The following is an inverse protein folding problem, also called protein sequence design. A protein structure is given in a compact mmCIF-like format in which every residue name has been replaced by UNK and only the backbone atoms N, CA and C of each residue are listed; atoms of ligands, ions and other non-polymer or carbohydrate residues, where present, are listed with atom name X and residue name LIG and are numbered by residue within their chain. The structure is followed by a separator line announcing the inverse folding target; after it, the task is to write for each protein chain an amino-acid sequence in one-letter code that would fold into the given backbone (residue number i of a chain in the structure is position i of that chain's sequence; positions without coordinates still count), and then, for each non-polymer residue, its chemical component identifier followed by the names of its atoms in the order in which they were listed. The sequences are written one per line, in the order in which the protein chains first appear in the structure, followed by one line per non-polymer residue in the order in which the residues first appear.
data_IF_134037160713
#
_entry.id   IF_134037160713
#
_cell.length_a   1.000
_cell.length_b   1.000
_cell.length_c   1.000
_cell.angle_alpha   90.00
_cell.angle_beta   90.00
_cell.angle_gamma   90.00
#
_symmetry.space_group_name_H-M   'P 1'
#
loop_
_entity.id
_entity.type
_entity.pdbx_description
1 polymer ?
#
# COMPACT_ATOMS: atom_id res chain seq x y z
N UNK A 1 4.41 -40.33 -23.39
CA UNK A 1 4.44 -38.74 -23.43
C UNK A 1 5.52 -38.28 -22.54
N UNK A 2 6.49 -37.77 -23.01
CA UNK A 2 8.05 -37.31 -22.35
C UNK A 2 7.95 -36.59 -21.32
N UNK A 3 8.50 -37.38 -19.68
CA UNK A 3 8.77 -36.51 -19.12
C UNK A 3 10.09 -36.00 -19.48
N UNK A 4 9.17 -34.29 -18.73
CA UNK A 4 10.61 -33.62 -19.71
C UNK A 4 11.33 -32.88 -18.01
N UNK A 5 12.69 -33.31 -18.10
CA UNK A 5 13.11 -32.67 -16.89
C UNK A 5 13.19 -31.36 -17.19
N UNK A 6 12.83 -30.58 -16.03
CA UNK A 6 12.83 -28.86 -15.99
C UNK A 6 14.33 -28.68 -15.85
N UNK A 7 15.64 -28.44 -17.27
CA UNK A 7 16.55 -28.68 -17.66
C UNK A 7 17.55 -28.03 -16.43
N UNK A 8 17.31 -27.13 -15.68
CA UNK A 8 17.82 -26.35 -15.04
C UNK A 8 17.70 -26.45 -13.50
N UNK A 9 16.92 -27.42 -13.14
CA UNK A 9 16.21 -26.93 -11.27
C UNK A 9 16.34 -28.60 -10.92
N UNK A 10 17.50 -28.68 -9.97
CA UNK A 10 17.30 -30.35 -9.07
C UNK A 10 16.08 -30.78 -8.76
N UNK A 11 15.86 -31.92 -8.61
CA UNK A 11 14.57 -32.36 -7.78
C UNK A 11 13.33 -31.70 -8.19
N UNK A 12 13.41 -31.45 -9.81
CA UNK A 12 11.81 -30.83 -10.41
C UNK A 12 11.57 -31.50 -11.71
N UNK A 13 10.41 -31.82 -11.83
CA UNK A 13 10.34 -33.01 -13.00
C UNK A 13 8.90 -32.06 -13.35
N UNK A 14 8.55 -31.44 -14.92
CA UNK A 14 7.43 -30.83 -15.68
C UNK A 14 7.06 -32.06 -16.70
N UNK A 15 5.65 -31.71 -16.88
CA UNK A 15 4.71 -32.43 -17.16
C UNK A 15 3.77 -31.18 -17.91
N UNK A 16 3.80 -31.26 -19.31
CA UNK A 16 2.22 -30.30 -19.67
C UNK A 16 1.00 -30.51 -19.93
N UNK A 17 -0.11 -30.64 -19.53
CA UNK A 17 -1.08 -31.07 -19.32
C UNK A 17 -2.15 -30.45 -20.48
N UNK A 18 -1.79 -29.37 -20.95
CA UNK A 18 -2.78 -28.43 -21.94
C UNK A 18 -1.08 -27.52 -22.21
N UNK A 19 -1.07 -27.54 -23.41
CA UNK A 19 0.38 -26.58 -24.14
C UNK A 19 0.49 -25.19 -24.13
N UNK A 20 -1.15 -24.26 -23.71
CA UNK A 20 -1.27 -22.70 -23.63
C UNK A 20 -1.00 -22.50 -24.70
N UNK A 21 -0.89 -21.43 -24.95
CA UNK A 21 -1.21 -20.61 -26.50
C UNK A 21 0.39 -19.36 -26.27
N UNK A 22 0.58 -18.77 -27.40
CA UNK A 22 1.33 -17.61 -27.77
C UNK A 22 3.01 -18.53 -27.47
N UNK A 23 3.72 -17.21 -27.71
CA UNK A 23 5.53 -17.20 -27.21
C UNK A 23 5.54 -17.07 -25.85
N UNK A 24 6.36 -17.78 -25.08
CA UNK A 24 6.88 -17.46 -23.48
C UNK A 24 6.75 -15.99 -23.28
N UNK A 25 6.12 -16.32 -21.90
CA UNK A 25 6.08 -14.33 -21.66
C UNK A 25 7.43 -13.72 -21.32
N UNK A 26 7.54 -12.89 -21.47
CA UNK A 26 8.85 -12.16 -20.60
C UNK A 26 8.43 -11.73 -18.81
N UNK A 27 9.07 -13.10 -18.26
CA UNK A 27 9.37 -12.64 -16.95
C UNK A 27 9.86 -11.30 -16.52
N UNK A 28 9.91 -10.22 -16.60
CA UNK A 28 10.99 -9.11 -16.23
C UNK A 28 10.51 -8.91 -14.56
N UNK A 29 11.63 -8.37 -13.89
CA UNK A 29 11.17 -8.07 -12.07
C UNK A 29 9.91 -7.19 -11.95
N UNK A 30 9.11 -7.56 -11.27
CA UNK A 30 7.74 -6.73 -11.07
C UNK A 30 6.86 -7.28 -12.48
N UNK A 31 7.05 -8.50 -12.92
CA UNK A 31 6.01 -8.91 -13.73
C UNK A 31 4.75 -9.02 -12.59
N UNK A 32 3.86 -9.18 -12.94
CA UNK A 32 2.36 -10.03 -12.32
C UNK A 32 2.09 -11.08 -13.14
N UNK A 33 2.09 -12.46 -12.28
CA UNK A 33 1.70 -14.00 -12.15
C UNK A 33 0.67 -13.89 -11.70
N UNK A 34 -0.59 -14.39 -12.98
CA UNK A 34 -2.23 -14.88 -12.06
C UNK A 34 -2.23 -15.85 -12.43
N UNK A 35 -2.40 -17.02 -12.04
CA UNK A 35 -2.48 -18.45 -12.07
C UNK A 35 -3.47 -19.28 -11.02
N UNK A 36 -3.90 -20.45 -11.34
CA UNK A 36 -4.53 -21.11 -10.47
C UNK A 36 -3.58 -22.60 -9.81
N UNK A 37 -3.82 -23.04 -9.55
CA UNK A 37 -3.15 -23.81 -8.89
C UNK A 37 -3.85 -25.30 -7.49
N UNK A 38 -3.39 -26.31 -7.74
CA UNK A 38 -3.95 -27.36 -7.18
C UNK A 38 -2.64 -28.44 -6.51
N UNK A 39 -2.09 -28.08 -4.93
CA UNK A 39 -1.11 -28.79 -4.11
C UNK A 39 -1.40 -30.73 -3.70
N UNK A 40 -0.71 -31.29 -4.40
CA UNK A 40 -1.33 -32.65 -4.06
C UNK A 40 0.57 -33.65 -3.30
N UNK A 41 -0.34 -34.09 -2.57
CA UNK A 41 1.20 -35.39 -1.58
C UNK A 41 1.43 -36.34 -2.92
N UNK A 42 2.81 -36.24 -3.18
CA UNK A 42 3.37 -37.50 -4.15
C UNK A 42 3.45 -38.61 -3.03
N UNK A 43 1.97 -39.32 -2.83
CA UNK A 43 1.47 -40.27 -2.54
C UNK A 43 0.77 -41.27 -3.69
N UNK A 44 0.54 -42.59 -3.25
CA UNK A 44 -0.13 -42.97 -4.48
C UNK A 44 -1.71 -42.76 -4.31
N UNK A 45 -2.57 -41.89 -3.57
CA UNK A 45 -3.87 -41.32 -3.63
C UNK A 45 -3.56 -40.05 -4.53
N UNK A 46 -2.25 -39.37 -4.26
CA UNK A 46 -2.33 -37.77 -4.92
C UNK A 46 -3.32 -36.93 -3.80
N UNK A 47 -3.25 -37.14 -2.84
CA UNK A 47 -3.81 -36.66 -1.74
C UNK A 47 -3.98 -34.82 -1.71
N UNK A 48 -5.21 -34.37 -2.36
CA UNK A 48 -5.16 -33.07 -2.36
C UNK A 48 -4.93 -32.11 -0.76
N UNK A 49 -4.14 -31.42 -1.16
CA UNK A 49 -3.98 -29.93 0.12
C UNK A 49 -4.78 -28.79 0.00
N UNK A 50 -4.52 -28.32 -1.34
CA UNK A 50 -4.92 -26.84 -1.12
C UNK A 50 -5.30 -26.83 -3.12
N UNK A 51 -6.41 -26.37 -3.40
CA UNK A 51 -7.02 -26.30 -4.96
C UNK A 51 -7.92 -24.29 -4.72
N UNK A 52 -7.01 -23.56 -5.53
CA UNK A 52 -7.55 -22.37 -5.62
C UNK A 52 -8.81 -22.32 -6.18
N UNK A 53 -8.78 -23.38 -7.23
CA UNK A 53 -10.11 -23.34 -7.83
C UNK A 53 -11.73 -23.18 -6.59
N UNK A 54 -10.95 -23.92 -5.59
CA UNK A 54 -12.41 -24.46 -4.77
C UNK A 54 -12.50 -23.15 -4.05
N UNK A 55 -11.20 -22.27 -4.08
CA UNK A 55 -11.73 -20.62 -2.86
C UNK A 55 -11.73 -19.80 -4.38
N UNK A 56 -12.08 -19.98 -5.57
CA UNK A 56 -12.43 -18.89 -6.24
C UNK A 56 -11.75 -17.93 -6.76
N UNK A 57 -11.00 -17.65 -6.24
CA UNK A 57 -9.64 -16.84 -6.44
C UNK A 57 -8.27 -17.23 -7.05
N UNK A 58 -8.04 -16.64 -7.89
CA UNK A 58 -6.57 -16.90 -8.48
C UNK A 58 -5.75 -16.84 -7.82
N UNK A 59 -4.56 -17.22 -7.83
CA UNK A 59 -3.33 -16.67 -6.98
C UNK A 59 -2.67 -15.23 -7.76
N UNK A 60 -1.93 -14.77 -7.57
CA UNK A 60 -1.03 -13.78 -7.73
C UNK A 60 0.28 -13.43 -7.04
N UNK A 61 1.10 -13.55 -7.72
CA UNK A 61 2.96 -13.29 -7.79
C UNK A 61 3.44 -12.48 -8.13
N UNK A 62 4.37 -11.84 -7.90
CA UNK A 62 5.24 -10.90 -8.14
C UNK A 62 6.10 -11.28 -8.97
N UNK A 63 7.07 -11.20 -9.63
CA UNK A 63 8.21 -11.66 -10.30
C UNK A 63 9.19 -10.79 -9.56
N UNK A 64 10.60 -11.45 -8.57
CA UNK A 64 11.71 -10.96 -7.97
C UNK A 64 11.31 -10.26 -6.58
N UNK A 65 10.40 -10.27 -6.18
CA UNK A 65 9.70 -9.97 -4.54
C UNK A 65 10.16 -11.23 -3.36
N UNK A 66 10.95 -12.60 -4.46
CA UNK A 66 11.30 -12.97 -3.08
C UNK A 66 10.15 -13.80 -2.41
N UNK A 67 9.30 -14.72 -3.32
CA UNK A 67 8.16 -15.10 -2.70
C UNK A 67 8.55 -16.48 -1.59
N UNK A 68 7.43 -16.74 -0.44
CA UNK A 68 7.99 -17.27 0.67
C UNK A 68 8.55 -18.88 0.32
N UNK A 69 8.04 -19.57 -1.12
CA UNK A 69 7.70 -20.80 -2.01
C UNK A 69 8.66 -20.10 -3.52
N UNK A 70 10.13 -20.03 -3.29
CA UNK A 70 10.76 -19.45 -4.42
C UNK A 70 10.68 -20.42 -5.43
N UNK A 71 10.64 -21.87 -5.67
CA UNK A 71 10.54 -22.47 -6.30
C UNK A 71 9.18 -22.19 -7.52
N UNK A 72 8.09 -21.75 -7.32
CA UNK A 72 6.91 -21.44 -7.96
C UNK A 72 7.15 -20.65 -8.81
N UNK A 73 7.86 -19.58 -8.46
CA UNK A 73 8.27 -18.33 -9.69
C UNK A 73 8.91 -19.01 -10.59
N UNK A 74 9.93 -20.16 -9.90
CA UNK A 74 10.47 -21.38 -11.29
C UNK A 74 9.87 -22.09 -12.65
N UNK A 75 8.91 -22.68 -11.87
CA UNK A 75 7.60 -23.25 -12.01
C UNK A 75 6.76 -22.53 -13.12
N UNK A 76 5.98 -21.31 -12.56
CA UNK A 76 5.50 -20.47 -13.58
C UNK A 76 6.06 -19.68 -14.67
N UNK A 77 7.35 -19.46 -14.33
CA UNK A 77 8.46 -18.57 -15.45
C UNK A 77 8.32 -20.26 -16.67
N UNK A 78 8.29 -21.05 -16.65
CA UNK A 78 8.59 -21.85 -18.00
C UNK A 78 7.45 -22.11 -18.57
N UNK A 79 6.53 -21.73 -18.13
CA UNK A 79 5.06 -21.59 -18.71
C UNK A 79 4.79 -20.41 -19.45
N UNK A 80 4.14 -21.07 -20.93
CA UNK A 80 3.14 -20.21 -21.30
C UNK A 80 1.93 -19.78 -20.94
N UNK A 81 1.10 -18.49 -21.63
CA UNK A 81 0.23 -18.33 -21.59
C UNK A 81 -1.22 -19.18 -21.73
N UNK A 82 -2.15 -19.47 -20.75
CA UNK A 82 -3.28 -20.41 -21.00
C UNK A 82 -2.69 -21.83 -20.46
N UNK A 83 -0.94 -22.52 -20.33
CA UNK A 83 -0.80 -23.65 -19.94
C UNK A 83 -1.13 -24.38 -18.86
N UNK A 84 -1.35 -25.67 -19.00
CA UNK A 84 -1.19 -26.38 -17.24
C UNK A 84 -0.60 -27.36 -17.30
N UNK A 85 0.51 -27.53 -16.97
CA UNK A 85 1.75 -28.10 -16.29
C UNK A 85 1.43 -28.82 -14.75
N UNK A 86 1.80 -30.15 -15.06
CA UNK A 86 1.92 -30.90 -13.54
C UNK A 86 3.81 -31.13 -13.18
N UNK A 87 4.07 -30.34 -12.09
CA UNK A 87 5.09 -30.36 -11.43
C UNK A 87 5.53 -31.53 -10.37
N UNK A 88 6.49 -32.31 -10.13
CA UNK A 88 6.95 -33.07 -9.07
C UNK A 88 8.28 -32.46 -8.63
N UNK A 89 7.79 -32.01 -7.57
CA UNK A 89 9.06 -31.35 -6.29
C UNK A 89 9.52 -32.09 -5.37
N UNK A 90 10.84 -32.15 -5.29
CA UNK A 90 11.55 -32.55 -4.05
C UNK A 90 11.35 -32.03 -3.01
N UNK A 91 11.50 -33.11 -1.77
CA UNK A 91 11.29 -32.29 -0.33
C UNK A 91 12.19 -31.02 -0.25
N UNK A 92 13.26 -30.80 -0.83
CA UNK A 92 14.16 -29.26 -0.93
C UNK A 92 13.57 -28.63 -1.25
N UNK A 93 12.69 -28.43 -2.00
CA UNK A 93 11.82 -27.02 -2.76
C UNK A 93 10.64 -27.17 -1.34
N UNK A 94 9.98 -28.03 -0.91
CA UNK A 94 8.46 -27.96 -0.43
C UNK A 94 8.27 -27.85 0.69
N UNK A 95 10.02 -27.51 1.67
CA UNK A 95 10.03 -27.56 3.45
C UNK A 95 9.09 -25.69 4.13
N UNK A 96 8.94 -24.96 2.96
CA UNK A 96 7.85 -23.92 3.10
C UNK A 96 6.65 -23.85 2.82
N UNK A 97 6.53 -25.08 2.24
CA UNK A 97 5.46 -24.71 1.80
C UNK A 97 3.91 -25.30 2.82
N UNK A 98 3.93 -25.93 4.24
CA UNK A 98 2.67 -25.51 4.85
C UNK A 98 2.60 -23.97 5.49
N UNK A 99 4.01 -23.28 5.85
CA UNK A 99 3.72 -22.09 6.33
C UNK A 99 2.97 -20.81 5.10
N UNK A 100 3.46 -21.12 3.67
CA UNK A 100 2.60 -20.53 2.69
C UNK A 100 1.27 -20.73 2.58
N UNK A 101 0.83 -21.99 2.93
CA UNK A 101 -0.65 -22.23 2.57
C UNK A 101 -1.14 -22.03 3.70
N UNK A 102 -0.81 -21.84 5.16
CA UNK A 102 -1.65 -21.50 6.30
C UNK A 102 -1.75 -20.09 5.55
N UNK A 103 -0.74 -19.39 4.81
CA UNK A 103 -1.14 -17.68 4.63
C UNK A 103 -2.44 -18.10 3.36
N UNK A 104 -2.12 -18.87 2.77
CA UNK A 104 -2.99 -18.52 1.70
C UNK A 104 -4.88 -18.95 2.28
N UNK A 105 -4.79 -19.60 2.99
CA UNK A 105 -6.16 -20.22 3.56
C UNK A 105 -6.62 -19.20 4.19
N UNK A 106 -5.95 -18.71 5.15
CA UNK A 106 -6.32 -17.17 5.88
C UNK A 106 -7.03 -16.15 4.56
N UNK A 107 -5.82 -16.15 3.57
CA UNK A 107 -6.17 -14.78 2.87
C UNK A 107 -7.74 -15.14 2.07
N UNK A 108 -8.06 -16.74 1.55
CA UNK A 108 -9.24 -17.05 1.08
C UNK A 108 -10.50 -17.12 1.94
N UNK A 109 -10.29 -17.06 3.18
CA UNK A 109 -11.01 -17.14 4.22
C UNK A 109 -10.84 -14.94 4.47
N UNK A 110 -10.35 -14.43 3.95
CA UNK A 110 -10.94 -12.79 4.27
C UNK A 110 -10.11 -12.31 5.40
N UNK A 111 -9.21 -13.00 6.05
CA UNK A 111 -8.19 -12.83 7.09
C UNK A 111 -6.87 -12.32 6.60
N UNK A 112 -6.33 -11.46 7.84
CA UNK A 112 -4.89 -11.09 7.53
C UNK A 112 -3.74 -12.30 7.50
N UNK A 113 -3.10 -12.29 6.64
CA UNK A 113 -2.45 -13.71 6.51
C UNK A 113 -1.28 -13.81 7.60
N UNK A 114 -0.55 -12.77 8.14
CA UNK A 114 0.04 -12.70 9.51
C UNK A 114 -0.64 -12.57 10.73
N UNK A 115 -1.77 -12.49 10.70
CA UNK A 115 -3.08 -12.51 12.06
C UNK A 115 -2.53 -13.68 13.10
N UNK A 116 -1.21 -13.06 14.05
CA UNK A 116 -1.30 -13.98 15.10
C UNK A 116 -0.01 -14.79 15.06
N UNK A 117 0.76 -14.31 13.66
CA UNK A 117 2.35 -14.33 13.59
C UNK A 117 3.16 -13.02 14.59
N UNK A 118 3.28 -13.64 15.42
CA UNK A 118 4.23 -12.74 16.57
C UNK A 118 5.60 -12.21 16.12
N UNK A 119 6.01 -11.24 15.46
CA UNK A 119 6.88 -11.06 15.33
C UNK A 119 8.30 -10.81 16.61
N UNK A 120 8.83 -12.06 16.80
CA UNK A 120 9.87 -12.07 17.78
C UNK A 120 11.48 -11.63 17.18
N UNK A 121 12.22 -11.39 16.96
CA UNK A 121 13.17 -11.60 16.79
C UNK A 121 14.48 -12.25 17.13
N UNK A 122 14.95 -12.88 16.65
CA UNK A 122 16.06 -14.05 17.22
C UNK A 122 15.59 -15.68 17.42
N UNK A 123 16.30 -16.52 17.95
CA UNK A 123 16.07 -17.79 17.99
C UNK A 123 15.17 -18.06 18.81
N UNK A 124 14.21 -17.62 19.07
CA UNK A 124 12.79 -18.01 19.69
C UNK A 124 12.04 -18.43 18.52
N UNK A 125 12.39 -18.16 17.27
CA UNK A 125 10.81 -18.91 15.86
C UNK A 125 11.22 -20.65 16.26
N UNK A 126 12.07 -21.09 17.41
CA UNK A 126 11.39 -22.57 17.57
C UNK A 126 10.58 -22.96 18.22
N UNK A 127 9.36 -22.51 18.94
CA UNK A 127 8.77 -22.61 20.14
C UNK A 127 7.27 -22.09 19.74
N UNK A 128 7.04 -21.82 18.86
CA UNK A 128 5.55 -21.16 18.51
C UNK A 128 4.44 -22.14 17.39
N UNK A 129 5.56 -22.89 16.97
CA UNK A 129 5.06 -23.88 15.97
C UNK A 129 4.43 -24.96 16.44
N UNK A 130 3.61 -24.93 17.31
CA UNK A 130 2.97 -26.44 18.11
C UNK A 130 1.82 -27.02 16.83
N UNK A 131 1.22 -25.70 16.10
CA UNK A 131 0.26 -25.63 15.21
C UNK A 131 -0.30 -24.74 14.36
N UNK A 132 -0.62 -24.91 13.22
CA UNK A 132 -0.82 -23.94 12.09
C UNK A 132 -2.38 -23.91 11.92
N UNK A 133 -3.09 -24.39 13.08
CA UNK A 133 -4.58 -24.55 13.13
C UNK A 133 -5.22 -25.46 12.06
N UNK A 134 -4.60 -26.66 11.32
CA UNK A 134 -4.74 -27.38 10.53
C UNK A 134 -3.33 -28.29 10.23
N UNK A 135 -4.72 -29.87 10.16
CA UNK A 135 -3.81 -30.78 10.81
C UNK A 135 -2.68 -31.44 10.02
N UNK A 136 -3.18 -31.24 8.67
CA UNK A 136 -3.01 -31.64 7.23
C UNK A 136 -1.57 -30.94 6.99
N UNK A 137 -1.49 -29.60 7.14
CA UNK A 137 -0.32 -28.66 7.26
C UNK A 137 0.96 -29.15 8.33
N UNK A 138 0.21 -29.58 9.53
CA UNK A 138 1.22 -29.82 11.01
C UNK A 138 1.77 -31.02 10.80
N UNK A 139 1.02 -31.76 10.07
CA UNK A 139 1.34 -33.29 9.34
C UNK A 139 2.93 -32.87 8.30
N UNK A 140 2.70 -32.20 7.27
CA UNK A 140 3.61 -31.83 6.57
C UNK A 140 4.88 -30.67 7.11
N UNK A 141 4.52 -29.70 7.73
CA UNK A 141 5.93 -29.24 8.91
C UNK A 141 6.26 -30.59 9.72
N UNK A 142 5.76 -31.29 10.44
CA UNK A 142 6.80 -32.23 10.85
C UNK A 142 7.64 -32.93 10.03
N UNK A 143 6.59 -33.76 8.93
CA UNK A 143 7.14 -34.21 8.26
C UNK A 143 7.44 -33.66 6.26
N UNK A 144 8.31 -33.18 6.19
CA UNK A 144 8.59 -32.69 5.36
C UNK A 144 8.68 -33.48 3.60
N UNK A 145 7.82 -33.33 2.97
CA UNK A 145 7.97 -34.70 1.80
C UNK A 145 7.97 -33.64 0.34
N UNK A 146 7.70 -34.76 -1.13
CA UNK A 146 7.75 -34.39 -2.00
C UNK A 146 6.27 -34.13 -2.53
N UNK A 147 6.12 -32.68 -3.10
CA UNK A 147 4.86 -32.53 -2.95
C UNK A 147 4.47 -32.46 -5.33
N UNK A 148 3.78 -32.37 -5.14
CA UNK A 148 3.01 -32.36 -6.58
C UNK A 148 2.28 -31.11 -6.84
N UNK A 149 2.12 -29.83 -7.83
CA UNK A 149 1.76 -29.00 -8.21
C UNK A 149 1.23 -28.73 -9.95
N UNK A 150 -0.21 -28.66 -9.92
CA UNK A 150 -0.65 -28.66 -11.00
C UNK A 150 -0.82 -27.00 -11.15
N UNK A 151 -0.44 -26.69 -12.26
CA UNK A 151 -0.67 -25.23 -12.38
C UNK A 151 -1.26 -24.69 -13.35
N UNK A 152 -1.93 -23.62 -13.92
CA UNK A 152 -2.48 -23.25 -14.78
C UNK A 152 -2.09 -21.91 -14.78
N UNK A 153 -1.27 -21.30 -15.65
CA UNK A 153 -0.99 -20.26 -15.87
C UNK A 153 -2.36 -19.30 -16.56
N UNK A 154 -3.08 -18.14 -16.16
CA UNK A 154 -3.63 -17.81 -16.67
C UNK A 154 -3.26 -16.35 -17.25
N UNK A 155 -2.80 -15.62 -16.89
CA UNK A 155 -2.07 -14.14 -17.66
C UNK A 155 -0.62 -14.15 -16.83
N UNK A 156 0.11 -13.24 -17.82
CA UNK A 156 1.36 -12.52 -16.90
C UNK A 156 0.93 -11.16 -17.29
N UNK A 157 1.25 -10.15 -16.90
CA UNK A 157 0.60 -8.93 -17.00
C UNK A 157 2.22 -8.03 -16.57
N UNK A 158 2.45 -7.57 -17.44
CA UNK A 158 3.68 -6.27 -17.87
C UNK A 158 3.46 -5.73 -16.31
N UNK A 159 4.95 -5.37 -16.01
CA UNK A 159 5.22 -4.14 -14.69
C UNK A 159 4.72 -2.76 -15.12
N UNK A 160 4.14 -2.72 -15.88
CA UNK A 160 3.75 -0.93 -16.31
C UNK A 160 1.74 -1.04 -16.27
N UNK A 161 1.67 -2.43 -16.87
CA UNK A 161 0.37 -2.71 -17.04
C UNK A 161 -0.88 -2.64 -16.00
N UNK A 162 -0.06 -2.72 -14.80
CA UNK A 162 -0.91 -2.96 -13.53
C UNK A 162 -0.30 -1.60 -11.97
N UNK A 163 -1.23 -1.27 -11.87
CA UNK A 163 -1.65 -0.11 -10.61
C UNK A 163 -0.45 -1.39 -9.18
N UNK A 164 1.73 -1.13 -9.38
CA UNK A 164 2.24 -2.11 -8.42
C UNK A 164 1.96 -1.09 -7.40
N UNK A 165 1.46 -2.35 -5.61
CA UNK A 165 1.11 -1.44 -5.12
C UNK A 165 2.13 -1.00 -4.04
N UNK A 166 2.19 -0.01 -3.41
CA UNK A 166 3.22 0.74 -2.86
C UNK A 166 4.08 -0.20 -1.92
N UNK A 167 3.84 -1.28 -1.19
CA UNK A 167 4.42 -2.11 -0.53
C UNK A 167 5.56 -2.91 -1.05
N UNK A 168 5.06 -3.17 -2.82
CA UNK A 168 6.19 -4.37 -3.26
C UNK A 168 7.07 -3.60 -4.61
N UNK A 169 6.83 -2.06 -4.57
CA UNK A 169 8.25 -1.42 -5.06
C UNK A 169 9.18 -0.73 -4.20
N UNK A 170 10.61 -1.45 -4.83
CA UNK A 170 11.88 -0.96 -4.65
C UNK A 170 12.13 0.70 -4.09
N UNK A 171 13.53 0.57 -3.43
CA UNK A 171 13.99 2.20 -3.09
C UNK A 171 13.95 3.04 -4.06
N UNK A 172 14.82 2.79 -5.64
CA UNK A 172 14.64 3.02 -6.41
C UNK A 172 13.39 3.83 -7.50
N UNK A 173 12.61 2.67 -7.18
CA UNK A 173 11.56 2.45 -7.91
C UNK A 173 10.25 3.84 -7.35
N UNK A 174 10.87 3.35 -5.90
CA UNK A 174 9.69 4.68 -4.74
C UNK A 174 10.17 6.13 -4.98
N UNK A 175 11.28 6.07 -5.41
CA UNK A 175 11.91 8.10 -5.32
C UNK A 175 11.59 8.33 -6.94
N UNK A 176 11.97 7.71 -8.20
CA UNK A 176 11.34 7.62 -9.28
C UNK A 176 9.72 8.14 -9.69
N UNK A 177 8.56 7.38 -8.61
CA UNK A 177 7.41 7.39 -8.89
C UNK A 177 7.15 8.94 -8.49
N UNK A 178 8.22 9.33 -6.95
CA UNK A 178 7.38 10.51 -6.57
C UNK A 178 7.10 11.78 -7.27
N UNK A 179 7.89 12.08 -8.11
CA UNK A 179 8.22 13.20 -9.30
C UNK A 179 6.95 12.90 -10.61
N UNK A 180 6.80 12.06 -10.91
CA UNK A 180 5.54 11.46 -11.54
C UNK A 180 3.70 11.70 -11.15
N UNK A 181 4.01 11.44 -10.18
CA UNK A 181 2.79 11.84 -9.08
C UNK A 181 2.29 12.94 -8.77
N UNK A 182 3.61 14.10 -8.53
CA UNK A 182 3.60 15.23 -8.40
C UNK A 182 3.21 16.01 -9.40
N UNK A 183 3.82 15.81 -10.62
CA UNK A 183 3.55 16.11 -11.79
C UNK A 183 1.78 15.93 -12.54
N UNK A 184 1.34 14.79 -12.10
CA UNK A 184 0.21 13.94 -12.17
C UNK A 184 -1.23 14.58 -11.39
N UNK A 185 -0.94 15.18 -10.54
CA UNK A 185 -1.44 15.58 -8.98
C UNK A 185 -1.91 17.28 -9.47
N UNK A 186 -0.50 17.70 -9.72
CA UNK A 186 -0.76 19.16 -10.23
C UNK A 186 -1.57 19.49 -11.22
N UNK A 187 -1.40 18.63 -12.34
CA UNK A 187 -2.23 18.48 -13.55
C UNK A 187 -3.46 18.24 -13.47
N UNK A 188 -3.72 17.59 -12.52
CA UNK A 188 -5.58 17.54 -11.87
C UNK A 188 -5.86 18.61 -10.73
N UNK A 189 -4.84 19.08 -10.16
CA UNK A 189 -5.76 20.62 -9.59
C UNK A 189 -5.88 21.84 -10.68
N UNK A 190 -5.23 22.25 -11.60
CA UNK A 190 -4.85 22.87 -12.95
C UNK A 190 -6.72 22.25 -13.26
N UNK A 191 -7.33 21.25 -13.30
CA UNK A 191 -8.87 20.76 -13.86
C UNK A 191 -9.29 20.64 -12.36
N UNK A 192 -9.04 21.10 -11.48
CA UNK A 192 -9.84 21.31 -10.13
C UNK A 192 -10.67 19.82 -9.71
N UNK A 193 -10.18 18.78 -10.19
CA UNK A 193 -10.01 17.33 -9.68
C UNK A 193 -9.76 16.98 -8.77
N UNK A 194 -10.46 17.88 -7.64
CA UNK A 194 -9.29 17.72 -6.27
C UNK A 194 -9.39 16.62 -5.63
N UNK A 195 -10.37 15.52 -5.24
CA UNK A 195 -10.14 14.49 -5.16
C UNK A 195 -9.41 13.10 -5.37
N UNK A 196 -9.18 13.12 -7.02
CA UNK A 196 -8.37 12.59 -7.68
C UNK A 196 -6.67 13.08 -7.44
N UNK A 197 -6.49 14.30 -7.48
CA UNK A 197 -5.08 15.46 -7.37
C UNK A 197 -4.67 15.19 -5.52
N UNK A 198 -5.52 14.44 -4.39
CA UNK A 198 -5.41 14.40 -3.74
C UNK A 198 -4.87 12.81 -3.38
N UNK A 199 -5.52 11.78 -3.73
CA UNK A 199 -4.88 10.39 -3.95
C UNK A 199 -3.96 10.98 -4.49
N UNK A 200 -3.43 11.53 -5.84
CA UNK A 200 -1.75 11.03 -6.25
C UNK A 200 -0.78 11.63 -5.19
N UNK A 201 -0.97 12.74 -4.27
CA UNK A 201 -0.43 13.46 -3.32
C UNK A 201 -0.21 12.52 -2.23
N UNK A 202 -0.91 11.65 -1.83
CA UNK A 202 -1.45 10.67 -1.00
C UNK A 202 -0.25 9.67 -0.85
N UNK A 203 -0.66 8.94 -2.26
CA UNK A 203 0.13 8.07 -2.67
C UNK A 203 1.69 8.52 -2.81
N UNK A 204 2.51 9.50 -3.44
CA UNK A 204 3.56 9.69 -3.63
C UNK A 204 3.87 10.19 -2.04
N UNK A 205 3.44 10.82 -0.84
CA UNK A 205 3.60 10.77 0.85
C UNK A 205 3.61 9.05 1.11
N UNK A 206 2.48 8.15 0.94
CA UNK A 206 3.15 6.99 1.27
C UNK A 206 4.78 6.50 0.80
N UNK A 207 5.14 6.71 -0.30
CA UNK A 207 6.39 6.17 -1.06
C UNK A 207 7.00 6.64 -0.03
N UNK A 208 7.31 7.80 -0.06
CA UNK A 208 8.60 8.91 0.65
C UNK A 208 8.52 8.47 2.19
N UNK A 209 7.19 7.91 2.87
CA UNK A 209 7.33 7.82 4.49
C UNK A 209 7.75 6.40 4.55
N UNK A 210 6.88 5.43 3.36
CA UNK A 210 7.72 4.21 3.31
C UNK A 210 9.34 3.99 3.58
N UNK A 211 10.08 4.68 2.54
CA UNK A 211 11.46 4.65 2.63
C UNK A 211 11.75 5.71 4.19
N UNK A 212 11.00 6.36 5.08
CA UNK A 212 11.80 7.24 5.98
C UNK A 212 11.37 5.83 6.78
N UNK A 213 10.94 5.17 7.30
CA UNK A 213 10.76 4.31 8.40
C UNK A 213 12.04 3.40 8.28
N UNK A 214 12.89 3.84 7.26
CA UNK A 214 13.74 2.66 6.92
C UNK A 214 15.25 3.45 7.65
N UNK A 215 14.90 4.59 7.34
CA UNK A 215 15.99 5.48 7.83
C UNK A 215 16.00 6.02 9.31
N UNK A 216 16.68 6.20 10.13
CA UNK A 216 17.26 6.95 11.51
C UNK A 216 15.96 8.01 11.32
N UNK A 217 15.37 8.55 12.59
CA UNK A 217 14.79 10.24 12.71
C UNK A 217 16.32 10.86 12.52
N UNK A 218 16.08 12.03 11.88
CA UNK A 218 16.93 13.34 12.27
C UNK A 218 18.54 13.59 11.26
N UNK A 219 18.84 12.16 10.95
CA UNK A 219 19.44 11.83 10.04
C UNK A 219 19.63 12.29 9.00
N UNK A 220 20.67 12.94 8.26
CA UNK A 220 20.66 13.51 6.61
C UNK A 220 19.67 12.83 5.65
N UNK A 221 19.42 11.23 5.97
CA UNK A 221 19.07 10.32 4.91
C UNK A 221 17.40 10.77 4.72
N UNK A 222 17.22 10.96 6.61
CA UNK A 222 15.80 10.84 6.65
C UNK A 222 15.01 12.57 6.70
N UNK A 223 16.07 13.53 6.93
CA UNK A 223 15.77 15.13 6.62
C UNK A 223 15.64 15.33 5.21
N UNK A 224 16.83 14.38 4.23
CA UNK A 224 16.21 14.48 2.77
C UNK A 224 15.14 14.35 2.09
N UNK A 225 14.56 12.98 2.55
CA UNK A 225 13.14 12.56 2.61
C UNK A 225 11.78 13.57 3.13
N UNK A 226 11.90 14.16 4.09
CA UNK A 226 11.28 14.89 4.65
C UNK A 226 10.96 16.07 4.17
N UNK A 227 12.48 17.15 3.32
CA UNK A 227 12.06 17.83 2.96
C UNK A 227 11.09 17.73 1.43
N UNK A 228 11.44 16.36 0.91
CA UNK A 228 10.11 15.93 -0.27
C UNK A 228 8.71 15.61 -0.12
N UNK A 229 8.71 14.69 1.34
CA UNK A 229 7.38 14.65 1.97
C UNK A 229 6.41 16.34 2.42
N UNK A 230 7.19 17.37 2.94
CA UNK A 230 6.28 18.76 2.85
C UNK A 230 5.72 19.11 1.83
N UNK A 231 6.50 19.37 0.65
CA UNK A 231 5.41 20.10 -0.13
C UNK A 231 4.35 19.32 -0.52
N UNK A 232 4.26 17.99 -0.72
CA UNK A 232 3.10 17.13 -1.04
C UNK A 232 2.43 17.42 -0.19
N UNK A 233 2.49 17.19 1.01
CA UNK A 233 1.48 17.45 2.27
C UNK A 233 0.62 18.75 2.38
N UNK A 234 2.01 19.54 2.00
CA UNK A 234 0.62 20.96 1.61
C UNK A 234 0.13 21.07 0.47
N UNK A 235 0.16 20.24 -0.94
CA UNK A 235 -0.43 20.23 -1.65
C UNK A 235 -1.39 19.21 -1.28
N UNK A 236 -1.48 18.26 -1.13
CA UNK A 236 -2.36 17.71 -0.01
C UNK A 236 -3.76 18.64 0.18
N UNK A 237 -3.20 18.96 1.69
CA UNK A 237 -3.92 20.12 2.18
C UNK A 237 -4.57 21.03 1.53
N UNK A 238 -4.03 21.53 0.28
CA UNK A 238 -4.73 22.47 -0.31
C UNK A 238 -5.50 21.89 -1.07
N UNK A 239 -5.78 20.77 -1.67
CA UNK A 239 -6.91 20.38 -2.00
C UNK A 239 -8.23 19.40 -1.35
N UNK A 240 -7.41 19.41 0.42
CA UNK A 240 -8.57 19.06 1.12
C UNK A 240 -9.61 20.37 1.58
N UNK A 241 -8.27 21.48 1.49
CA UNK A 241 -9.48 23.03 2.27
C UNK A 241 -10.15 23.07 0.33
N UNK A 242 -9.99 22.56 -0.50
CA UNK A 242 -10.98 22.91 -1.76
C UNK A 242 -11.85 21.96 -1.69
N UNK A 243 -11.93 20.77 -1.01
CA UNK A 243 -13.39 19.88 -0.39
C UNK A 243 -13.96 20.05 0.43
N UNK A 244 -13.32 20.94 1.60
CA UNK A 244 -14.33 20.96 2.20
C UNK A 244 -13.80 20.03 3.91
N UNK A 245 -12.83 19.17 3.40
CA UNK A 245 -12.21 18.11 4.72
C UNK A 245 -11.02 18.85 5.82
N UNK A 246 -11.39 20.17 6.52
CA UNK A 246 -11.25 20.91 7.29
C UNK A 246 -10.24 20.12 8.71
N UNK A 247 -10.87 19.35 9.17
CA UNK A 247 -10.18 18.40 10.23
C UNK A 247 -9.13 17.89 9.69
N UNK A 248 -8.55 17.07 8.83
CA UNK A 248 -7.61 16.32 8.04
C UNK A 248 -6.40 17.44 7.61
N UNK A 249 -6.82 18.97 7.18
CA UNK A 249 -6.16 19.87 6.83
C UNK A 249 -5.30 19.94 8.36
N UNK A 250 -6.11 20.15 9.22
CA UNK A 250 -5.99 20.27 11.51
C UNK A 250 -5.23 19.32 11.56
N UNK A 251 -5.44 18.26 11.09
CA UNK A 251 -4.15 17.27 11.73
C UNK A 251 -3.04 17.33 10.70
N UNK A 252 -2.67 17.04 9.40
CA UNK A 252 -1.54 17.02 9.19
C UNK A 252 -1.16 18.67 9.18
N UNK A 253 -1.74 19.77 9.19
CA UNK A 253 -0.50 21.06 8.95
C UNK A 253 -0.27 20.82 10.55
N UNK A 254 -0.82 20.55 11.73
CA UNK A 254 -0.28 20.60 13.04
C UNK A 254 0.86 19.46 13.23
N UNK A 255 0.90 18.09 12.53
CA UNK A 255 1.99 17.23 12.64
C UNK A 255 3.21 18.40 12.15
N UNK A 256 2.71 18.24 10.89
CA UNK A 256 4.13 19.37 10.17
C UNK A 256 4.72 20.12 10.66
N UNK A 257 3.72 21.54 11.60
CA UNK A 257 4.48 22.19 12.25
C UNK A 257 5.32 21.63 13.68
N UNK A 258 4.89 20.65 14.10
CA UNK A 258 5.46 20.55 15.27
C UNK A 258 6.51 20.13 14.55
N UNK A 259 7.44 19.59 13.97
CA UNK A 259 8.63 19.43 12.82
C UNK A 259 8.96 20.71 12.35
N UNK A 260 8.47 21.50 11.50
CA UNK A 260 8.76 22.49 10.93
C UNK A 260 8.35 23.88 11.07
N UNK A 261 8.54 24.39 12.14
CA UNK A 261 7.94 25.63 13.00
C UNK A 261 8.18 26.87 12.20
N UNK A 262 8.65 26.70 10.97
CA UNK A 262 8.81 27.40 10.22
C UNK A 262 8.08 27.61 8.48
N UNK A 263 7.37 26.87 8.60
CA UNK A 263 6.66 26.94 7.67
C UNK A 263 5.56 27.55 7.42
N UNK A 264 5.61 28.85 7.01
CA UNK A 264 4.71 29.81 6.46
C UNK A 264 3.28 29.50 6.34
N UNK A 265 3.31 28.02 4.73
CA UNK A 265 2.49 27.74 4.05
C UNK A 265 1.71 27.18 5.16
N UNK A 266 2.20 25.89 5.87
CA UNK A 266 1.73 24.90 6.65
C UNK A 266 0.65 25.87 7.48
N UNK A 267 1.20 27.12 8.25
CA UNK A 267 0.50 28.13 8.67
C UNK A 267 -0.78 28.85 8.62
N UNK A 268 -0.30 29.05 7.42
CA UNK A 268 -1.24 29.60 6.13
C UNK A 268 -3.07 28.82 5.92
N UNK A 269 -2.43 27.86 5.71
CA UNK A 269 -3.25 26.29 5.24
C UNK A 269 -4.00 25.99 6.61
N UNK A 270 -3.33 25.91 7.42
CA UNK A 270 -4.22 25.63 8.97
C UNK A 270 -4.79 26.78 9.62
N UNK A 271 -4.26 28.01 8.92
CA UNK A 271 -5.58 29.65 9.89
C UNK A 271 -6.83 29.76 8.46
N UNK A 272 -6.58 28.20 7.35
CA UNK A 272 -7.52 28.90 6.74
C UNK A 272 -8.88 27.73 7.28
N UNK A 273 -8.44 26.49 7.65
CA UNK A 273 -9.05 25.50 7.58
C UNK A 273 -9.54 25.86 9.53
N UNK A 274 -8.93 26.85 10.34
CA UNK A 274 -9.22 26.78 11.47
C UNK A 274 -10.57 27.89 11.42
N UNK A 275 -10.62 29.03 10.16
CA UNK A 275 -11.47 30.03 9.89
C UNK A 275 -12.67 29.04 9.43
N UNK A 276 -12.48 27.97 8.53
CA UNK A 276 -13.75 27.85 8.25
C UNK A 276 -14.75 26.97 9.29
N UNK A 277 -13.61 26.38 10.26
CA UNK A 277 -14.22 25.71 11.52
C UNK A 277 -14.79 26.38 12.76
N UNK A 278 -14.47 27.74 12.34
CA UNK A 278 -15.09 28.67 13.45
C UNK A 278 -14.07 29.02 14.50
N UNK A 279 -12.96 28.09 14.29
CA UNK A 279 -11.88 28.68 15.58
C UNK A 279 -11.22 29.98 15.54
N UNK A 280 -11.82 30.81 15.79
CA UNK A 280 -11.29 32.57 15.33
C UNK A 280 -10.36 32.59 15.84
N UNK A 281 -9.43 32.47 17.54
CA UNK A 281 -8.55 32.30 17.75
C UNK A 281 -7.22 31.90 17.21
N UNK A 282 -7.59 31.07 17.40
CA UNK A 282 -6.66 30.08 16.68
C UNK A 282 -5.96 30.14 14.95
N UNK A 283 -7.19 30.66 13.92
CA UNK A 283 -6.79 31.17 13.21
C UNK A 283 -6.71 32.28 12.81
N UNK A 284 -6.12 32.87 13.91
CA UNK A 284 -5.84 34.65 13.97
C UNK A 284 -4.51 34.66 14.51
N UNK A 285 -3.69 33.66 15.33
CA UNK A 285 -3.10 33.32 15.70
C UNK A 285 -2.33 32.88 14.19
N UNK A 286 -2.52 31.74 14.15
CA UNK A 286 -1.36 31.38 13.16
C UNK A 286 -1.54 31.97 11.80
N UNK A 287 -2.25 32.82 11.68
CA UNK A 287 -2.64 34.53 10.52
C UNK A 287 -1.48 34.91 10.30
N UNK A 288 -1.18 35.50 11.67
CA UNK A 288 -0.36 36.77 12.50
C UNK A 288 1.13 36.02 12.68
N UNK A 289 1.31 34.44 12.26
CA UNK A 289 2.59 33.59 12.53
C UNK A 289 2.74 33.90 11.04
N UNK A 290 2.05 33.36 10.09
CA UNK A 290 2.15 33.97 8.67
C UNK A 290 2.87 35.02 8.61
N UNK A 291 2.15 36.41 8.44
CA UNK A 291 2.53 37.28 8.51
C UNK A 291 4.18 37.98 8.95
N UNK A 292 4.45 36.98 10.28
CA UNK A 292 5.64 37.34 10.78
C UNK A 292 6.94 36.49 10.17
N UNK A 293 6.41 35.13 9.51
CA UNK A 293 7.56 34.22 8.91
C UNK A 293 7.60 34.53 7.35
N UNK A 294 6.85 35.23 7.17
CA UNK A 294 6.69 35.47 5.44
C UNK A 294 5.67 36.75 5.29
N UNK A 295 6.53 38.04 5.14
CA UNK A 295 6.33 39.21 4.49
C UNK A 295 5.85 39.36 3.75
N UNK A 296 5.86 38.63 2.50
CA UNK A 296 5.02 39.20 1.23
C UNK A 296 3.68 38.25 1.25
N UNK A 297 3.53 37.12 1.97
CA UNK A 297 2.04 37.15 2.00
C UNK A 297 1.21 38.30 3.44
N UNK A 298 1.83 39.21 3.46
CA UNK A 298 0.86 40.30 4.60
C UNK A 298 -0.34 40.44 3.60
N UNK A 299 -0.41 41.10 2.84
CA UNK A 299 -1.63 41.25 1.66
C UNK A 299 -2.43 40.04 1.49
N UNK A 300 -1.88 38.94 1.88
CA UNK A 300 -3.18 37.80 1.59
C UNK A 300 -3.59 37.47 3.26
N UNK A 301 -2.62 37.36 4.00
CA UNK A 301 -3.13 37.32 5.55
C UNK A 301 -4.34 38.78 5.66
N UNK A 302 -3.80 39.80 5.76
CA UNK A 302 -4.84 41.05 5.65
C UNK A 302 -6.19 40.79 5.31
N UNK A 303 -6.45 40.16 3.98
CA UNK A 303 -7.67 39.91 3.52
C UNK A 303 -7.75 38.91 4.16
N UNK A 304 -7.75 37.56 4.61
CA UNK A 304 -7.90 36.29 5.54
C UNK A 304 -8.70 37.10 6.30
N UNK A 305 -7.50 37.95 7.44
CA UNK A 305 -8.37 38.50 8.84
C UNK A 305 -9.60 39.16 8.57
N UNK A 306 -9.69 39.96 7.55
CA UNK A 306 -10.78 40.91 7.66
C UNK A 306 -12.19 40.20 6.97
N UNK A 307 -11.98 38.82 6.08
CA UNK A 307 -13.27 37.49 5.98
C UNK A 307 -13.72 37.52 7.25
N UNK A 308 -12.30 36.82 8.01
CA UNK A 308 -12.59 36.30 9.04
C UNK A 308 -13.42 36.79 9.93
N UNK A 309 -13.03 38.06 10.54
CA UNK A 309 -14.07 39.13 11.17
C UNK A 309 -15.21 39.38 10.63
N UNK A 310 -15.29 39.63 9.28
CA UNK A 310 -17.04 40.06 8.63
C UNK A 310 -17.69 38.72 8.76
N UNK A 311 -17.05 37.33 8.75
CA UNK A 311 -17.89 35.92 8.92
C UNK A 311 -18.38 36.04 10.64
N UNK A 312 -17.20 35.70 11.01
CA UNK A 312 -17.44 36.13 12.69
C UNK A 312 -18.66 36.95 13.31
N UNK A 313 -18.88 38.66 13.03
CA UNK A 313 -19.60 39.48 13.11
C UNK A 313 -21.04 38.67 12.73
N UNK A 314 -21.27 38.39 11.87
CA UNK A 314 -22.45 38.03 10.47
C UNK A 314 -22.73 36.77 11.80
N UNK A 315 -22.12 35.81 12.39
CA UNK A 315 -22.43 34.57 13.07
C UNK A 315 -22.90 35.28 14.51
N UNK A 316 -21.83 35.91 15.49
CA UNK A 316 -23.05 36.89 16.46
C UNK A 316 -23.65 37.51 16.41
N UNK A 317 -24.40 38.12 15.24
CA UNK A 317 -25.53 38.98 14.86
C UNK A 317 -26.75 37.75 14.92
N UNK A 318 -26.42 36.58 14.24
CA UNK A 318 -27.52 35.87 14.08
C UNK A 318 -27.53 34.77 15.29
N UNK A 319 -26.75 34.83 16.12
CA UNK A 319 -26.92 33.78 17.29
C UNK A 319 -27.63 34.72 18.18
N UNK A 320 -27.19 36.04 18.16
CA UNK A 320 -28.29 37.03 19.06
C UNK A 320 -29.54 36.80 18.73
N UNK A 321 -30.27 36.82 17.32
CA UNK A 321 -31.34 37.19 16.92
C UNK A 321 -32.13 35.77 17.29
N UNK A 322 -31.25 34.64 17.06
CA UNK A 322 -31.76 33.47 17.43
C UNK A 322 -32.45 33.15 19.06
N UNK A 323 -31.40 33.48 19.51
CA UNK A 323 -31.25 33.34 21.43
C UNK A 323 -32.67 34.73 21.31
N UNK A 324 -32.92 35.60 21.55
CA UNK A 324 -33.43 36.93 20.81
C UNK A 324 -35.24 35.88 20.69
N UNK A 325 -35.00 35.14 19.73
CA UNK A 325 -36.00 34.37 19.50
C UNK A 325 -37.00 33.15 20.59
N UNK A 326 -35.97 32.58 20.97
CA UNK A 326 -35.90 32.03 21.86
C UNK A 326 -36.43 31.96 23.09
N UNK A 327 -36.24 33.27 23.60
CA UNK A 327 -36.21 33.84 24.96
C UNK A 327 -37.56 35.10 25.18
N UNK A 328 -38.45 34.61 23.82
CA UNK A 328 -39.51 35.76 23.79
C UNK A 328 -40.32 35.03 24.58
N UNK A 329 -41.14 35.53 25.64
CA UNK A 329 -42.24 35.04 26.15
C UNK A 329 -43.41 34.84 25.44
N UNK A 330 -44.27 34.24 25.50
CA UNK A 330 -45.41 33.63 24.55
C UNK A 330 -46.24 34.49 24.33
#
# INVERSE_FOLDING_TARGET
MEETYLLNTEGVKKKILHGGRGELPKFQDGSKIIFHFQTLKDDFERTVIDDSREAGIPMEIIVGKMFKLEIWETLLSSMRAGEVAEFWCDAIHTGMYALVSRGMRRIAEGRDPLEGQKHRCGMGNMFDYHSTGYDDLDELQRTPQPLIFIMELFQVEEPSAYKRDTWAMNKEEKLAAVPVLHSEGNRLVLRKEFGQAAAKYQEAVICLRNLQAKEKPWEEGWLKLESLVTPLVLNYCQCQLELGEYYEVLEHTTELLQKHNDNAKAYFKRAKAHAAVWNEREAREDFLRVAHLDPSMAAAVKKELKQLGERMRKKHVEDRKYYQRLFQPP
#
